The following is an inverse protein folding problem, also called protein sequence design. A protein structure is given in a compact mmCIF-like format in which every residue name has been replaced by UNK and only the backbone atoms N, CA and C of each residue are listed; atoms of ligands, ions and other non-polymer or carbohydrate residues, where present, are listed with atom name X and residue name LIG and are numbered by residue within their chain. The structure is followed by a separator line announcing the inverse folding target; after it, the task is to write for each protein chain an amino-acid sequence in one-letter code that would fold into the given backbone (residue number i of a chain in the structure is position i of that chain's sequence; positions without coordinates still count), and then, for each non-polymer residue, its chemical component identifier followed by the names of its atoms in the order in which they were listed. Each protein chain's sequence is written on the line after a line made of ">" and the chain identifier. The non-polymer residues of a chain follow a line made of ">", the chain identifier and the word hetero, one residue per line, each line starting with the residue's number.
data_IF_654726783467
#
_entry.id   IF_654726783467
#
_cell.length_a   1.000
_cell.length_b   1.000
_cell.length_c   1.000
_cell.angle_alpha   90.00
_cell.angle_beta   90.00
_cell.angle_gamma   90.00
#
_symmetry.space_group_name_H-M   'P 1'
#
loop_
_entity.id
_entity.type
_entity.pdbx_description
1 polymer ?
#
# COMPACT_ATOMS: atom_id res chain seq x y z
N UNK A 1 59.72 -0.57 27.27
CA UNK A 1 59.10 -0.81 25.77
C UNK A 1 58.34 -1.89 25.78
N UNK A 2 56.88 -2.07 25.88
CA UNK A 2 56.34 -3.17 25.77
C UNK A 2 55.20 -2.76 24.93
N UNK A 3 55.22 -3.49 23.62
CA UNK A 3 54.18 -3.57 22.68
C UNK A 3 52.66 -4.09 23.05
N UNK A 4 51.79 -3.02 23.11
CA UNK A 4 50.49 -3.83 23.28
C UNK A 4 49.25 -3.58 22.09
N UNK A 5 49.03 -5.15 21.31
CA UNK A 5 48.35 -5.76 20.17
C UNK A 5 47.42 -5.42 20.80
N UNK A 6 46.48 -4.59 20.33
CA UNK A 6 45.15 -4.11 20.33
C UNK A 6 44.50 -5.05 19.01
N UNK A 7 43.95 -6.57 19.05
CA UNK A 7 43.32 -6.92 18.47
C UNK A 7 41.58 -6.52 18.21
N UNK A 8 41.39 -6.14 17.04
CA UNK A 8 40.24 -5.33 16.28
C UNK A 8 38.91 -6.69 15.67
N UNK A 9 38.01 -6.70 17.00
CA UNK A 9 37.39 -7.76 16.69
C UNK A 9 36.14 -7.62 15.44
N UNK A 10 35.83 -7.80 14.54
CA UNK A 10 35.30 -7.33 13.43
C UNK A 10 34.32 -7.97 13.75
N UNK A 11 32.88 -7.80 14.30
CA UNK A 11 31.49 -8.26 13.90
C UNK A 11 30.60 -8.32 12.87
N UNK A 12 30.99 -8.92 11.79
CA UNK A 12 30.64 -8.95 10.72
C UNK A 12 28.83 -9.61 11.28
N UNK A 13 27.79 -8.34 11.36
CA UNK A 13 26.27 -8.61 11.75
C UNK A 13 26.20 -8.79 9.69
N UNK A 14 25.60 -10.07 9.42
CA UNK A 14 25.01 -10.24 8.67
C UNK A 14 23.45 -10.16 9.05
N UNK A 15 23.04 -9.05 8.63
CA UNK A 15 21.18 -8.93 8.79
C UNK A 15 20.97 -9.91 7.42
N UNK A 16 20.38 -10.70 7.98
CA UNK A 16 19.49 -11.62 7.10
C UNK A 16 18.41 -11.10 6.82
N UNK A 17 18.03 -10.10 5.65
CA UNK A 17 16.47 -9.59 5.55
C UNK A 17 15.43 -10.88 4.93
N UNK A 18 14.62 -11.59 5.73
CA UNK A 18 13.21 -12.57 5.15
C UNK A 18 12.90 -11.85 4.19
N UNK A 19 12.97 -11.75 2.80
CA UNK A 19 11.59 -11.55 1.78
C UNK A 19 10.64 -12.60 1.63
N UNK A 20 9.74 -12.36 0.81
CA UNK A 20 8.32 -13.13 0.78
C UNK A 20 9.16 -14.42 -0.27
N UNK A 21 9.59 -15.44 0.58
CA UNK A 21 10.25 -16.40 -0.25
C UNK A 21 8.90 -17.62 -0.47
N UNK A 22 9.02 -18.08 -1.70
CA UNK A 22 7.94 -19.28 -2.03
C UNK A 22 9.03 -19.87 -1.17
N UNK A 23 9.15 -21.12 -0.59
CA UNK A 23 9.65 -22.48 -0.68
C UNK A 23 8.59 -23.50 -1.45
N UNK A 24 9.95 -23.41 -2.50
CA UNK A 24 9.63 -24.69 -3.65
C UNK A 24 9.17 -25.90 -2.78
N UNK A 25 8.28 -26.52 -2.88
CA UNK A 25 7.79 -27.53 -2.46
C UNK A 25 7.82 -28.05 -3.81
N UNK A 26 8.06 -29.46 -3.69
CA UNK A 26 8.62 -30.51 -5.13
C UNK A 26 7.31 -30.94 -5.73
N UNK A 27 7.38 -31.11 -6.66
CA UNK A 27 5.97 -31.43 -7.82
C UNK A 27 5.80 -32.05 -7.62
N UNK A 28 4.42 -32.26 -6.52
CA UNK A 28 3.37 -32.90 -6.56
C UNK A 28 2.73 -33.46 -7.55
N UNK A 29 2.92 -34.17 -8.42
CA UNK A 29 2.14 -34.56 -9.72
C UNK A 29 0.96 -35.24 -9.60
N UNK A 30 0.10 -34.60 -9.21
CA UNK A 30 -1.37 -35.10 -8.90
C UNK A 30 -2.34 -33.78 -9.24
N UNK A 31 -3.01 -33.92 -10.30
CA UNK A 31 -4.43 -33.48 -10.91
C UNK A 31 -4.36 -31.81 -10.20
N UNK A 32 -4.34 -31.08 -10.58
CA UNK A 32 -4.63 -29.34 -10.37
C UNK A 32 -6.16 -29.67 -10.44
N UNK A 33 -6.56 -29.38 -9.02
CA UNK A 33 -8.17 -28.81 -8.58
C UNK A 33 -8.32 -28.05 -10.06
N UNK A 34 -9.52 -27.51 -10.76
CA UNK A 34 -9.62 -26.92 -11.90
C UNK A 34 -10.37 -25.81 -10.95
N UNK A 35 -9.90 -24.86 -11.25
CA UNK A 35 -10.15 -23.47 -10.37
C UNK A 35 -11.82 -23.10 -10.83
N UNK A 36 -13.23 -23.59 -10.40
CA UNK A 36 -14.23 -23.62 -10.71
C UNK A 36 -14.16 -21.81 -10.23
N UNK A 37 -14.10 -20.98 -11.63
CA UNK A 37 -13.89 -19.35 -11.06
C UNK A 37 -15.67 -18.87 -11.23
N UNK A 38 -16.04 -18.73 -9.87
CA UNK A 38 -17.22 -18.03 -9.16
C UNK A 38 -17.35 -16.79 -10.38
N UNK A 39 -19.02 -17.21 -11.14
CA UNK A 39 -19.19 -16.02 -11.81
C UNK A 39 -18.79 -14.64 -11.60
N UNK A 40 -17.97 -14.16 -12.47
CA UNK A 40 -17.34 -12.92 -11.51
C UNK A 40 -18.65 -11.83 -11.97
N UNK A 41 -18.94 -11.49 -10.97
CA UNK A 41 -20.51 -10.15 -11.17
C UNK A 41 -19.76 -9.44 -12.12
N UNK A 42 -20.69 -8.78 -12.82
CA UNK A 42 -20.70 -8.03 -13.52
C UNK A 42 -19.64 -6.51 -13.05
N UNK A 43 -18.14 -6.58 -13.21
CA UNK A 43 -17.33 -5.26 -12.70
C UNK A 43 -17.42 -4.54 -14.30
N UNK A 44 -18.01 -3.66 -14.46
CA UNK A 44 -17.62 -2.34 -15.24
C UNK A 44 -16.08 -1.88 -14.98
N UNK A 45 -15.50 -2.03 -16.19
CA UNK A 45 -14.04 -1.70 -15.92
C UNK A 45 -13.97 -0.22 -16.02
N UNK A 46 -13.90 0.60 -15.20
CA UNK A 46 -13.69 2.18 -15.27
C UNK A 46 -12.86 2.30 -16.18
N UNK A 47 -13.95 3.14 -17.37
CA UNK A 47 -12.76 4.22 -18.09
C UNK A 47 -11.85 4.71 -17.53
N UNK A 48 -11.08 5.43 -18.42
CA UNK A 48 -9.69 6.06 -17.39
C UNK A 48 -9.96 6.43 -16.40
N UNK A 49 -9.61 5.99 -15.34
CA UNK A 49 -9.35 6.30 -14.19
C UNK A 49 -9.80 7.61 -13.71
N UNK A 50 -10.23 8.76 -13.65
CA UNK A 50 -10.60 9.94 -12.76
C UNK A 50 -10.08 9.74 -11.35
N UNK A 51 -9.36 10.69 -10.64
CA UNK A 51 -8.74 10.62 -9.83
C UNK A 51 -10.41 10.49 -8.55
N UNK A 52 -10.41 9.47 -7.90
CA UNK A 52 -11.07 9.69 -6.65
C UNK A 52 -10.71 10.06 -5.19
N UNK A 53 -11.78 11.18 -5.38
CA UNK A 53 -11.23 11.56 -3.69
C UNK A 53 -12.64 10.47 -2.14
N UNK A 54 -11.21 10.19 -1.35
CA UNK A 54 -12.34 9.13 -0.51
C UNK A 54 -12.66 10.33 0.32
N UNK A 55 -13.62 11.13 0.98
CA UNK A 55 -14.05 12.24 1.64
C UNK A 55 -15.76 11.74 1.26
N UNK A 56 -16.52 12.15 3.14
CA UNK A 56 -17.92 12.46 2.77
C UNK A 56 -17.82 13.66 3.49
N UNK A 57 -19.43 14.25 2.65
CA UNK A 57 -19.49 15.97 3.12
C UNK A 57 -20.25 15.61 4.53
N UNK A 58 -20.88 14.45 4.78
CA UNK A 58 -21.49 14.02 6.16
C UNK A 58 -20.77 13.37 6.70
N UNK A 59 -20.79 13.14 8.09
CA UNK A 59 -20.24 12.29 8.98
C UNK A 59 -20.73 10.64 8.05
N UNK A 60 -20.08 9.87 7.87
CA UNK A 60 -20.20 8.39 7.13
C UNK A 60 -20.43 7.01 8.37
N UNK A 61 -21.40 6.14 8.41
CA UNK A 61 -21.48 4.94 8.91
C UNK A 61 -19.88 4.36 8.63
N UNK A 62 -19.76 3.17 9.91
CA UNK A 62 -19.17 2.16 9.86
C UNK A 62 -18.75 1.60 8.26
N UNK A 63 -19.93 1.43 8.28
CA UNK A 63 -20.23 0.27 6.63
C UNK A 63 -20.09 1.64 5.24
N UNK A 64 -20.00 2.54 5.28
CA UNK A 64 -20.19 3.47 4.26
C UNK A 64 -18.27 3.48 4.38
N UNK A 65 -17.51 3.93 5.53
CA UNK A 65 -16.09 4.05 5.33
C UNK A 65 -15.44 2.36 5.26
N UNK A 66 -16.28 1.31 5.15
CA UNK A 66 -15.83 0.37 4.72
C UNK A 66 -15.58 -0.14 3.00
N UNK A 67 -16.75 -0.22 2.95
CA UNK A 67 -16.90 -0.18 1.42
C UNK A 67 -16.12 1.32 0.74
N UNK A 68 -15.76 2.29 1.24
CA UNK A 68 -14.66 2.85 0.51
C UNK A 68 -13.19 2.54 1.02
N UNK A 69 -13.28 1.96 1.68
CA UNK A 69 -11.94 1.74 1.84
C UNK A 69 -11.34 0.40 0.93
N UNK A 70 -12.30 -0.72 0.61
CA UNK A 70 -12.53 -1.46 -0.14
C UNK A 70 -12.65 -0.96 -1.57
N UNK A 71 -12.92 -0.07 -2.00
CA UNK A 71 -13.10 0.93 -3.15
C UNK A 71 -11.99 1.72 -3.89
N UNK A 72 -10.58 2.11 -2.73
CA UNK A 72 -9.69 2.50 -2.66
C UNK A 72 -8.97 1.62 -2.98
N UNK A 73 -8.82 0.42 -2.34
CA UNK A 73 -7.70 -0.92 -2.25
C UNK A 73 -7.92 -1.23 -3.68
N UNK A 74 -9.41 -1.17 -4.37
CA UNK A 74 -9.70 -1.76 -5.71
C UNK A 74 -9.32 -0.80 -6.78
N UNK A 75 -9.21 0.70 -7.04
CA UNK A 75 -8.77 1.13 -7.49
C UNK A 75 -6.88 1.35 -8.01
N UNK A 76 -6.66 1.21 -6.32
CA UNK A 76 -5.39 0.96 -6.68
C UNK A 76 -4.55 -0.56 -7.28
N UNK A 77 -5.43 -1.67 -7.45
CA UNK A 77 -5.57 -3.06 -7.95
C UNK A 77 -5.87 -3.08 -9.22
N UNK A 78 -6.87 -2.33 -9.99
CA UNK A 78 -7.40 -2.57 -11.70
C UNK A 78 -7.16 -0.84 -12.16
N UNK A 79 -6.43 0.05 -12.05
CA UNK A 79 -6.17 1.33 -12.56
C UNK A 79 -5.42 0.81 -14.04
N UNK A 80 -6.24 0.39 -15.03
CA UNK A 80 -5.41 0.16 -16.46
C UNK A 80 -4.42 1.44 -17.15
N UNK A 81 -3.22 0.74 -17.42
CA UNK A 81 -2.47 1.32 -18.24
C UNK A 81 -1.12 0.83 -18.91
N UNK A 82 -0.99 1.50 -20.10
CA UNK A 82 0.49 0.85 -20.52
C UNK A 82 1.80 1.81 -20.31
N UNK A 83 3.10 1.48 -21.40
CA UNK A 83 3.83 2.43 -21.24
C UNK A 83 4.79 2.50 -22.85
N UNK A 84 5.05 3.58 -23.16
CA UNK A 84 6.16 3.89 -24.26
C UNK A 84 7.54 3.08 -24.17
N UNK A 85 8.22 2.85 -22.82
CA UNK A 85 9.60 2.36 -22.24
C UNK A 85 9.09 1.33 -21.65
N UNK A 86 9.88 0.53 -21.84
CA UNK A 86 9.92 -0.35 -20.76
C UNK A 86 11.03 0.27 -19.17
N UNK A 87 10.02 -0.81 -18.33
CA UNK A 87 10.26 -0.87 -16.93
C UNK A 87 10.79 -1.90 -16.58
N UNK A 88 12.10 -1.91 -16.26
CA UNK A 88 12.46 -3.32 -15.54
C UNK A 88 12.96 -2.91 -13.88
N UNK A 89 12.63 -3.69 -13.29
CA UNK A 89 13.20 -3.26 -11.71
C UNK A 89 13.21 -4.53 -11.16
N UNK A 90 13.93 -5.25 -9.83
CA UNK A 90 14.04 -6.17 -8.88
C UNK A 90 13.17 -5.83 -7.82
N UNK A 91 12.55 -6.75 -7.49
CA UNK A 91 11.68 -6.29 -6.21
C UNK A 91 13.01 -7.11 -5.03
N UNK A 92 13.68 -6.53 -3.93
CA UNK A 92 14.67 -6.74 -3.14
C UNK A 92 13.75 -7.31 -1.96
N UNK A 93 13.92 -8.80 -2.06
CA UNK A 93 13.05 -9.73 -0.83
C UNK A 93 14.66 -10.83 -0.80
N UNK A 94 14.51 -10.94 1.00
CA UNK A 94 16.00 -11.46 0.86
C UNK A 94 16.11 -13.10 -0.15
N UNK A 95 15.70 -13.86 -0.64
CA UNK A 95 15.53 -14.89 -1.08
C UNK A 95 15.83 -15.40 -2.11
N UNK A 96 14.73 -14.21 -3.13
CA UNK A 96 15.15 -14.04 -4.79
C UNK A 96 15.23 -12.66 -5.58
N UNK A 97 15.99 -12.42 -6.14
CA UNK A 97 15.55 -11.24 -6.52
C UNK A 97 15.27 -11.28 -8.07
N UNK A 98 13.01 -11.36 -8.23
CA UNK A 98 12.64 -11.49 -8.93
C UNK A 98 12.08 -10.24 -10.19
N UNK A 99 12.72 -10.23 -11.28
CA UNK A 99 12.45 -9.72 -11.99
C UNK A 99 11.21 -9.03 -12.31
N UNK A 100 10.83 -8.07 -12.59
CA UNK A 100 9.46 -7.46 -12.60
C UNK A 100 9.90 -6.83 -14.23
N UNK A 101 9.02 -6.88 -15.55
CA UNK A 101 9.06 -6.23 -16.70
C UNK A 101 8.09 -5.89 -17.47
N UNK A 102 7.46 -4.69 -17.52
CA UNK A 102 6.68 -4.00 -18.08
C UNK A 102 7.05 -3.62 -19.58
N UNK A 103 6.67 -4.38 -20.48
CA UNK A 103 6.80 -3.83 -22.13
C UNK A 103 6.37 -2.91 -22.89
N UNK A 104 6.64 -2.06 -23.42
CA UNK A 104 6.10 -1.21 -24.01
C UNK A 104 4.42 -1.53 -25.10
N UNK A 105 3.69 -1.18 -24.79
CA UNK A 105 2.42 -1.26 -26.08
C UNK A 105 1.91 -2.06 -25.14
N UNK A 106 1.97 -3.27 -24.11
CA UNK A 106 1.32 -4.13 -23.17
C UNK A 106 0.48 -3.36 -22.56
N UNK A 107 -0.76 -3.79 -21.94
CA UNK A 107 -1.45 -3.23 -20.94
C UNK A 107 -1.70 -4.44 -19.91
N UNK A 108 -1.11 -3.56 -18.83
CA UNK A 108 -1.26 -3.75 -16.91
C UNK A 108 -2.46 -2.96 -16.42
N UNK A 109 -2.60 -3.64 -15.52
CA UNK A 109 -3.70 -3.19 -14.02
C UNK A 109 -2.80 -3.48 -12.85
N UNK A 110 -3.35 -2.58 -12.14
CA UNK A 110 -2.97 -2.05 -10.88
C UNK A 110 -1.81 -1.13 -10.69
N UNK A 111 -0.89 -1.04 -9.34
CA UNK A 111 -0.18 0.04 -9.27
C UNK A 111 1.15 -0.97 -9.32
N UNK A 112 2.58 -0.94 -9.70
CA UNK A 112 3.58 -1.87 -9.53
C UNK A 112 3.89 -2.21 -8.41
N UNK A 113 3.83 -3.73 -8.25
CA UNK A 113 4.12 -4.93 -7.74
C UNK A 113 5.55 -4.51 -6.83
N UNK A 114 5.94 -3.35 -5.49
CA UNK A 114 7.72 -3.11 -4.78
C UNK A 114 7.20 -2.65 -3.91
N UNK A 115 8.39 -3.11 -3.21
CA UNK A 115 8.46 -2.23 -1.90
C UNK A 115 8.46 -0.72 -1.32
N UNK A 116 8.43 0.18 -2.51
CA UNK A 116 8.56 1.30 -2.29
C UNK A 116 7.74 2.18 -1.06
N UNK A 117 6.38 1.19 -1.05
CA UNK A 117 5.05 1.54 -0.04
C UNK A 117 4.48 2.69 -0.61
N UNK A 118 4.50 2.97 -1.95
CA UNK A 118 3.60 4.07 -2.55
C UNK A 118 2.28 3.57 -3.32
N UNK A 119 1.18 4.68 -3.00
CA UNK A 119 0.25 4.58 -3.16
C UNK A 119 -0.23 4.84 -4.79
N UNK A 120 -1.75 4.84 -4.84
CA UNK A 120 -2.33 5.47 -6.24
C UNK A 120 -1.85 6.64 -6.54
N UNK A 121 -2.02 7.62 -5.50
CA UNK A 121 -1.77 9.23 -5.98
C UNK A 121 -0.31 9.65 -6.59
N UNK A 122 0.62 8.60 -5.18
CA UNK A 122 1.97 8.59 -6.48
C UNK A 122 2.54 7.93 -7.45
N UNK A 123 1.61 7.51 -8.01
CA UNK A 123 1.75 6.63 -9.15
C UNK A 123 0.65 7.41 -10.08
N UNK A 124 -0.33 8.28 -10.08
CA UNK A 124 -0.83 9.17 -10.79
C UNK A 124 -0.03 10.15 -10.99
N UNK A 125 1.20 10.65 -10.13
CA UNK A 125 1.92 12.08 -10.36
C UNK A 125 2.47 11.14 -12.17
N UNK A 126 2.46 9.86 -12.84
CA UNK A 126 3.32 9.90 -13.94
C UNK A 126 2.09 9.54 -14.65
N UNK A 127 0.73 9.56 -14.45
CA UNK A 127 -0.22 8.87 -15.27
C UNK A 127 -0.99 9.53 -15.79
N UNK A 128 -1.18 9.51 -17.46
CA UNK A 128 -1.49 10.16 -18.32
C UNK A 128 -2.89 9.64 -18.49
N UNK A 129 -4.33 10.81 -17.54
CA UNK A 129 -5.56 10.23 -17.84
C UNK A 129 -5.68 9.98 -18.85
N UNK A 130 -5.93 10.99 -19.95
CA UNK A 130 -6.49 11.20 -21.37
C UNK A 130 -5.65 9.85 -22.35
N UNK A 131 -4.53 9.34 -22.39
CA UNK A 131 -3.94 8.72 -22.96
C UNK A 131 -3.69 7.37 -21.90
N UNK A 132 -4.17 7.13 -20.70
CA UNK A 132 -3.81 5.74 -20.03
C UNK A 132 -2.38 5.37 -19.91
N UNK A 133 -1.48 6.56 -20.31
CA UNK A 133 -0.05 6.10 -20.28
C UNK A 133 0.86 6.31 -19.32
N UNK A 134 1.30 5.76 -18.77
CA UNK A 134 2.05 5.69 -17.51
C UNK A 134 3.40 5.81 -17.56
N UNK A 135 4.36 7.03 -17.46
CA UNK A 135 5.58 7.56 -18.05
C UNK A 135 6.33 7.46 -16.69
N UNK A 136 7.50 6.26 -16.59
CA UNK A 136 8.35 6.44 -15.54
C UNK A 136 9.31 7.86 -15.41
N UNK A 137 9.20 8.23 -14.36
CA UNK A 137 10.06 9.57 -13.42
C UNK A 137 11.85 9.41 -13.94
N UNK A 138 12.17 8.34 -14.44
CA UNK A 138 13.40 7.89 -14.48
C UNK A 138 13.82 6.80 -15.49
N UNK A 139 14.69 6.50 -16.09
CA UNK A 139 15.36 5.96 -16.89
C UNK A 139 14.87 4.21 -16.34
N UNK A 140 13.95 4.01 -16.53
CA UNK A 140 13.41 2.62 -15.89
C UNK A 140 14.22 1.39 -15.89
N UNK A 141 15.50 1.49 -16.42
CA UNK A 141 16.71 0.31 -16.05
C UNK A 141 17.38 0.37 -15.36
N UNK A 142 16.90 -0.98 -14.61
CA UNK A 142 17.33 -1.50 -12.92
C UNK A 142 17.19 -0.98 -12.21
N UNK A 143 16.20 -0.40 -11.77
CA UNK A 143 15.36 0.30 -10.51
C UNK A 143 15.78 -0.51 -9.34
N UNK A 144 16.26 -0.11 -8.12
CA UNK A 144 16.58 -0.86 -7.09
C UNK A 144 15.07 -0.80 -6.14
N UNK A 145 14.66 0.32 -6.31
CA UNK A 145 13.15 0.74 -5.70
C UNK A 145 11.94 1.52 -6.30
N UNK A 146 11.05 0.64 -7.80
CA UNK A 146 10.09 1.34 -8.18
C UNK A 146 8.78 1.68 -7.52
N UNK A 147 8.45 2.71 -7.72
CA UNK A 147 7.03 3.11 -7.53
C UNK A 147 5.83 1.91 -7.55
N UNK A 148 5.30 1.96 -6.33
CA UNK A 148 3.98 0.76 -5.92
C UNK A 148 4.28 0.59 -4.66
N UNK A 149 3.81 -0.74 -4.23
CA UNK A 149 3.66 -1.57 -3.02
C UNK A 149 3.12 -2.95 -3.19
N UNK A 150 3.42 -3.55 -2.04
CA UNK A 150 3.28 -4.61 -1.18
C UNK A 150 2.06 -5.25 -0.93
N UNK A 151 1.50 -6.48 -0.64
CA UNK A 151 0.84 -6.47 -0.23
C UNK A 151 -0.21 -5.93 1.22
N UNK A 152 0.56 -5.23 2.07
CA UNK A 152 0.52 -4.96 3.44
C UNK A 152 0.19 -3.75 2.95
N UNK A 153 1.18 -2.89 2.38
CA UNK A 153 0.93 -1.44 1.51
C UNK A 153 -0.38 -0.89 0.96
N UNK A 154 -0.64 -1.84 0.33
CA UNK A 154 -2.02 -1.40 -0.66
C UNK A 154 -3.18 -2.08 0.38
N UNK A 155 -3.03 -2.30 1.23
CA UNK A 155 -4.12 -3.05 2.70
C UNK A 155 -4.23 -1.26 3.72
N UNK A 156 -2.49 -1.26 3.59
CA UNK A 156 -2.46 0.52 4.64
C UNK A 156 -3.17 1.49 3.59
N UNK A 157 -3.35 1.52 2.16
CA UNK A 157 -3.47 2.92 1.42
C UNK A 157 -4.54 2.39 1.16
N UNK A 158 -5.48 1.28 0.89
CA UNK A 158 -6.94 1.53 1.46
C UNK A 158 -7.37 1.77 2.39
N UNK A 159 -6.57 1.26 3.95
CA UNK A 159 -7.60 1.41 5.04
C UNK A 159 -7.40 3.01 4.87
N UNK A 160 -5.86 4.08 4.94
CA UNK A 160 -5.48 5.34 5.41
C UNK A 160 -6.40 6.42 4.52
N UNK A 161 -7.42 5.83 3.30
CA UNK A 161 -8.06 6.57 2.75
C UNK A 161 -9.29 6.92 3.60
N UNK A 162 -9.58 6.32 4.26
CA UNK A 162 -10.54 6.60 5.24
C UNK A 162 -10.48 6.85 6.60
N UNK A 163 -9.16 5.99 7.07
CA UNK A 163 -8.90 5.97 8.50
C UNK A 163 -7.70 6.31 8.98
N UNK A 164 -7.86 7.78 9.97
CA UNK A 164 -7.33 8.88 10.48
C UNK A 164 -6.23 8.26 11.91
N UNK A 165 -6.67 6.48 11.75
CA UNK A 165 -5.61 6.03 13.23
C UNK A 165 -4.88 5.36 12.87
N UNK A 166 -4.90 4.72 11.50
CA UNK A 166 -3.55 4.07 10.82
C UNK A 166 -2.47 4.49 10.71
N UNK A 167 -1.79 4.34 11.33
CA UNK A 167 -0.11 4.63 11.41
C UNK A 167 1.13 4.36 10.23
N UNK A 168 0.33 3.60 9.85
CA UNK A 168 1.38 2.52 8.65
C UNK A 168 2.00 1.68 9.22
N UNK A 169 2.88 0.55 8.57
CA UNK A 169 3.63 -0.78 8.94
C UNK A 169 3.62 -1.35 7.77
N UNK A 170 4.31 -1.78 7.38
CA UNK A 170 4.71 -2.44 6.08
C UNK A 170 4.73 -4.05 6.16
N UNK A 171 4.92 -4.78 7.36
CA UNK A 171 5.41 -5.90 7.87
C UNK A 171 3.92 -6.33 8.52
N UNK A 172 2.98 -7.62 7.88
CA UNK A 172 1.73 -8.21 8.43
C UNK A 172 1.89 -8.49 10.23
N UNK A 173 3.23 -8.68 10.73
CA UNK A 173 3.47 -8.82 11.51
C UNK A 173 3.51 -7.25 12.98
N UNK A 174 3.20 -5.99 11.95
CA UNK A 174 3.53 -4.92 12.14
C UNK A 174 1.92 -4.19 12.84
N UNK A 175 0.97 -4.79 11.79
CA UNK A 175 -0.28 -4.55 11.51
C UNK A 175 -0.71 -5.14 12.81
N UNK A 176 -0.58 -5.71 13.31
CA UNK A 176 -1.44 -6.46 14.97
C UNK A 176 -1.01 -6.10 16.04
N UNK A 177 0.43 -5.08 16.33
CA UNK A 177 0.62 -4.84 17.39
C UNK A 177 1.21 -3.52 17.66
N UNK A 178 1.75 -2.45 17.04
CA UNK A 178 2.22 -1.26 16.78
C UNK A 178 1.37 -0.09 16.56
N UNK A 179 0.26 -0.62 15.34
CA UNK A 179 -0.73 0.40 14.57
C UNK A 179 -1.85 0.68 15.53
N UNK A 180 -2.16 -0.34 16.29
CA UNK A 180 -3.63 0.09 16.55
C UNK A 180 -4.40 -0.52 15.86
N UNK A 181 -4.32 -1.55 15.56
CA UNK A 181 -5.46 -2.44 14.97
C UNK A 181 -6.15 -3.35 15.91
N UNK A 182 -7.28 -4.01 15.74
CA UNK A 182 -8.09 -4.56 16.50
C UNK A 182 -8.26 -6.33 16.43
N UNK A 183 -8.15 -6.94 17.25
CA UNK A 183 -8.51 -8.38 16.55
C UNK A 183 -10.38 -8.20 16.63
N UNK A 184 -10.56 -9.27 15.12
CA UNK A 184 -11.93 -9.63 15.01
C UNK A 184 -12.41 -11.09 15.56
N UNK A 185 -13.38 -11.13 16.37
CA UNK A 185 -13.84 -12.35 17.10
C UNK A 185 -12.98 -12.03 18.57
N UNK A 186 -12.34 -11.14 18.74
CA UNK A 186 -11.62 -11.32 20.23
C UNK A 186 -10.88 -12.08 20.26
N UNK A 187 -10.22 -12.58 20.23
CA UNK A 187 -8.85 -13.19 20.27
C UNK A 187 -7.46 -12.88 21.11
N UNK A 188 -6.74 -13.48 22.03
CA UNK A 188 -5.71 -13.06 22.67
C UNK A 188 -4.89 -13.16 21.99
N UNK A 189 -4.01 -11.96 22.17
CA UNK A 189 -2.91 -11.71 21.82
C UNK A 189 -2.17 -10.82 23.17
N UNK A 190 -0.81 -11.27 23.46
CA UNK A 190 -0.09 -11.15 24.44
C UNK A 190 0.90 -10.96 24.58
N UNK A 191 1.69 -10.73 23.10
CA UNK A 191 3.68 -11.07 23.13
C UNK A 191 3.75 -9.83 22.64
N UNK A 192 5.19 -9.77 23.57
CA UNK A 192 5.76 -8.18 22.54
C UNK A 192 6.81 -8.98 21.89
N UNK A 193 6.79 -8.21 20.58
CA UNK A 193 7.09 -8.86 19.56
C UNK A 193 8.42 -7.80 19.54
N UNK A 194 10.43 -8.63 19.95
CA UNK A 194 11.43 -7.75 19.60
C UNK A 194 11.99 -8.08 18.45
N UNK A 195 11.81 -8.99 17.65
CA UNK A 195 12.53 -9.13 16.38
C UNK A 195 11.47 -9.38 15.24
N UNK A 196 11.74 -9.49 13.90
CA UNK A 196 11.11 -9.90 12.93
C UNK A 196 11.38 -11.36 12.72
N UNK A 197 11.99 -12.59 13.51
CA UNK A 197 11.94 -13.40 13.34
C UNK A 197 10.92 -14.44 13.80
N UNK A 198 10.12 -13.59 14.72
CA UNK A 198 9.19 -14.15 15.33
C UNK A 198 7.44 -14.03 14.45
N UNK A 199 6.94 -15.36 14.73
CA UNK A 199 5.71 -15.89 14.21
C UNK A 199 4.47 -16.02 14.52
N UNK A 200 4.19 -14.41 15.06
CA UNK A 200 3.17 -14.31 15.65
C UNK A 200 1.70 -14.28 15.38
N UNK A 201 1.63 -14.62 14.29
CA UNK A 201 0.39 -15.20 13.89
C UNK A 201 0.42 -16.37 13.74
N UNK A 202 1.06 -17.31 13.60
CA UNK A 202 1.07 -18.90 14.30
C UNK A 202 0.95 -18.97 16.10
N UNK A 203 1.66 -18.10 16.71
CA UNK A 203 1.63 -18.34 17.67
C UNK A 203 0.39 -17.17 18.52
N UNK A 204 -0.44 -16.69 17.89
CA UNK A 204 -1.60 -16.31 17.96
C UNK A 204 -2.54 -17.75 18.06
N UNK A 205 -2.67 -18.28 16.42
CA UNK A 205 -3.44 -19.19 16.14
C UNK A 205 -2.92 -20.40 17.19
N UNK A 206 -1.98 -21.02 17.47
CA UNK A 206 -1.48 -21.62 18.57
C UNK A 206 -2.22 -21.19 20.11
N UNK A 207 -1.85 -20.02 20.63
CA UNK A 207 -2.82 -19.55 21.95
C UNK A 207 -4.20 -19.92 22.32
N UNK A 208 -4.84 -19.48 21.33
CA UNK A 208 -6.51 -19.37 20.86
C UNK A 208 -6.95 -20.52 20.66
N UNK A 209 -6.26 -21.44 20.23
CA UNK A 209 -6.60 -22.97 19.16
C UNK A 209 -7.73 -22.73 18.23
N UNK A 210 -7.41 -23.55 17.16
CA UNK A 210 -8.19 -23.52 15.76
C UNK A 210 -9.61 -23.26 16.09
N UNK A 211 -10.07 -23.53 16.75
CA UNK A 211 -12.00 -23.46 16.87
C UNK A 211 -12.43 -21.67 17.62
N UNK A 212 -11.47 -21.40 18.13
CA UNK A 212 -11.31 -20.09 18.38
C UNK A 212 -11.02 -19.00 17.51
N UNK A 213 -10.18 -19.28 16.39
CA UNK A 213 -9.83 -18.92 15.19
C UNK A 213 -10.81 -18.81 14.06
N UNK A 214 -11.05 -19.72 13.93
CA UNK A 214 -12.90 -20.69 13.21
C UNK A 214 -13.80 -19.26 13.41
N UNK A 215 -14.05 -19.20 14.54
CA UNK A 215 -15.28 -18.48 15.25
C UNK A 215 -14.49 -16.88 14.68
N UNK A 216 -13.79 -16.47 14.66
CA UNK A 216 -13.23 -14.93 14.06
C UNK A 216 -13.22 -15.05 12.57
N UNK A 217 -12.92 -15.83 12.05
CA UNK A 217 -13.06 -15.97 10.37
C UNK A 217 -14.22 -15.72 10.52
N UNK A 218 -15.52 -16.42 11.08
CA UNK A 218 -17.17 -16.11 10.79
C UNK A 218 -18.01 -14.76 11.00
N UNK A 219 -17.00 -14.25 12.43
CA UNK A 219 -17.24 -12.79 12.10
C UNK A 219 -16.62 -11.77 11.61
N UNK A 220 -15.68 -11.95 10.57
CA UNK A 220 -15.09 -10.71 9.59
C UNK A 220 -16.09 -10.50 8.73
N UNK A 221 -15.67 -8.68 8.69
CA UNK A 221 -16.92 -8.02 8.28
C UNK A 221 -16.00 -7.31 6.44
N UNK A 222 -16.80 -6.80 5.65
CA UNK A 222 -16.17 -6.43 4.62
C UNK A 222 -14.97 -5.03 5.35
N UNK A 223 -13.87 -4.90 4.40
CA UNK A 223 -12.66 -4.20 4.86
C UNK A 223 -12.27 -4.80 5.60
N UNK A 224 -12.11 -5.93 6.82
CA UNK A 224 -11.03 -6.48 7.77
C UNK A 224 -9.99 -6.96 7.15
N UNK A 225 -9.03 -7.10 7.86
CA UNK A 225 -7.80 -7.62 6.58
C UNK A 225 -7.46 -9.27 7.44
N UNK A 226 -7.13 -10.27 6.46
CA UNK A 226 -6.97 -10.99 7.41
C UNK A 226 -4.81 -10.97 7.19
N UNK A 227 -4.17 -10.83 7.87
CA UNK A 227 -2.76 -11.36 8.30
C UNK A 227 -2.16 -12.49 8.69
N UNK A 228 -1.01 -12.95 7.46
CA UNK A 228 -0.09 -14.19 7.98
C UNK A 228 1.38 -13.95 8.00
N UNK A 229 1.74 -14.22 9.10
CA UNK A 229 3.69 -13.99 9.05
C UNK A 229 4.18 -15.00 8.80
N UNK A 230 3.24 -15.99 8.67
CA UNK A 230 3.92 -17.57 8.01
C UNK A 230 4.02 -17.07 6.59
N UNK A 231 2.91 -17.05 5.97
CA UNK A 231 3.03 -16.57 4.34
C UNK A 231 3.26 -14.89 3.50
N UNK A 232 4.04 -13.86 5.10
CA UNK A 232 4.08 -12.34 5.06
C UNK A 232 3.50 -11.80 3.83
N UNK A 233 2.04 -12.06 4.42
CA UNK A 233 1.19 -12.14 3.21
C UNK A 233 -0.01 -10.85 3.83
N UNK A 234 -0.45 -10.18 3.78
CA UNK A 234 -1.72 -9.25 3.90
C UNK A 234 -3.15 -9.54 3.10
N UNK A 235 -4.43 -9.77 3.01
CA UNK A 235 -5.65 -9.50 1.99
C UNK A 235 -6.54 -8.82 2.65
N UNK A 236 -7.15 -8.24 1.90
CA UNK A 236 -8.62 -6.95 2.50
C UNK A 236 -9.55 -8.26 1.95
N UNK A 237 -10.71 -8.11 3.14
CA UNK A 237 -12.26 -8.83 3.02
C UNK A 237 -12.50 -7.94 1.92
N UNK A 238 -13.43 -8.59 1.34
CA UNK A 238 -14.35 -8.30 0.35
C UNK A 238 -16.19 -8.27 0.95
N UNK A 239 -16.26 -9.32 1.43
CA UNK A 239 -17.47 -9.72 2.14
C UNK A 239 -17.42 -10.65 3.73
N UNK A 240 -18.79 -10.63 4.06
CA UNK A 240 -18.83 -11.65 5.37
C UNK A 240 -18.40 -13.06 4.73
N UNK A 241 -18.06 -13.65 6.02
CA UNK A 241 -17.27 -15.37 5.66
C UNK A 241 -18.89 -15.85 5.16
N UNK A 242 -18.48 -16.65 4.38
CA UNK A 242 -19.58 -18.06 3.43
C UNK A 242 -19.58 -19.10 4.34
N UNK A 243 -20.48 -19.49 5.29
CA UNK A 243 -20.35 -20.76 5.74
C UNK A 243 -21.06 -21.70 5.72
N UNK A 244 -19.97 -23.18 5.08
CA UNK A 244 -21.04 -24.34 5.29
C UNK A 244 -20.57 -25.02 6.45
N UNK A 245 -21.79 -25.94 6.92
CA UNK A 245 -21.87 -27.03 8.43
C UNK A 245 -21.88 -28.24 7.54
N UNK A 246 -21.19 -29.19 8.21
CA UNK A 246 -20.79 -30.71 8.18
C UNK A 246 -22.59 -31.06 8.57
N UNK A 247 -23.13 -32.15 8.60
CA UNK A 247 -23.84 -33.42 9.00
C UNK A 247 -23.93 -33.41 10.47
N UNK A 248 -22.34 -33.46 11.04
CA UNK A 248 -22.47 -33.27 12.60
C UNK A 248 -22.47 -31.98 13.15
N UNK A 249 -22.87 -30.68 12.86
CA UNK A 249 -22.98 -29.23 13.02
C UNK A 249 -21.68 -28.74 12.98
N UNK A 250 -20.84 -28.95 12.86
CA UNK A 250 -19.34 -28.74 12.69
C UNK A 250 -19.30 -27.62 11.46
N UNK A 251 -18.41 -27.26 11.62
CA UNK A 251 -17.57 -26.03 10.32
C UNK A 251 -17.37 -26.82 9.25
N UNK A 252 -17.68 -26.77 7.80
CA UNK A 252 -16.89 -27.57 6.99
C UNK A 252 -15.38 -26.71 6.28
N UNK A 253 -14.65 -26.66 6.79
CA UNK A 253 -13.42 -25.77 7.01
C UNK A 253 -13.06 -25.68 5.38
N UNK A 254 -13.02 -26.96 4.48
CA UNK A 254 -12.85 -27.07 2.66
C UNK A 254 -13.91 -26.43 1.94
N UNK A 255 -15.36 -25.93 2.66
CA UNK A 255 -16.08 -25.30 1.91
C UNK A 255 -17.06 -24.02 2.30
N UNK A 256 -16.31 -23.82 3.66
CA UNK A 256 -16.15 -22.08 4.05
C UNK A 256 -15.09 -21.42 3.52
N UNK A 257 -15.57 -19.99 3.20
CA UNK A 257 -14.21 -18.91 2.51
C UNK A 257 -14.28 -18.31 2.79
N UNK A 258 -13.49 -16.83 2.53
CA UNK A 258 -13.90 -15.40 2.68
C UNK A 258 -12.77 -15.22 1.49
N UNK A 259 -14.40 -14.04 0.77
CA UNK A 259 -14.04 -13.31 -0.52
C UNK A 259 -13.15 -12.42 -0.20
N UNK A 260 -11.91 -11.96 -0.77
CA UNK A 260 -10.64 -10.98 -0.43
C UNK A 260 -10.15 -10.85 -1.99
N UNK A 261 -9.36 -9.42 -1.66
CA UNK A 261 -8.61 -9.35 -2.86
C UNK A 261 -7.43 -8.98 -2.53
N UNK A 262 -6.13 -8.93 -3.09
CA UNK A 262 -4.40 -8.68 -2.74
C UNK A 262 -3.88 -7.97 -3.95
N UNK A 263 -2.79 -7.11 -3.31
CA UNK A 263 -1.23 -7.10 -4.26
C UNK A 263 -0.74 -7.73 -4.04
N UNK A 264 -0.20 -8.54 -4.63
CA UNK A 264 0.79 -10.00 -4.48
C UNK A 264 2.03 -10.31 -5.91
N UNK A 265 1.33 -9.20 -6.97
CA UNK A 265 2.65 -10.01 -8.20
C UNK A 265 1.99 -11.10 -8.34
N UNK A 266 1.73 -11.91 -9.72
CA UNK A 266 1.80 -13.32 -10.20
C UNK A 266 2.77 -13.98 -9.91
N UNK A 267 2.43 -15.57 -10.43
CA UNK A 267 3.66 -16.42 -10.33
C UNK A 267 4.37 -16.36 -12.18
N UNK A 268 5.16 -16.73 -12.32
CA UNK A 268 6.28 -16.32 -13.20
C UNK A 268 6.73 -15.50 -13.46
N UNK A 269 6.52 -14.44 -14.54
CA UNK A 269 6.72 -13.18 -15.04
C UNK A 269 6.05 -12.01 -14.05
N UNK A 270 5.70 -12.46 -13.14
CA UNK A 270 5.27 -11.19 -11.79
C UNK A 270 3.44 -11.49 -12.28
N UNK A 271 2.62 -11.02 -12.78
CA UNK A 271 1.41 -10.80 -13.24
C UNK A 271 0.44 -11.64 -12.79
N UNK A 272 -0.72 -11.78 -13.18
CA UNK A 272 -1.98 -12.71 -13.41
C UNK A 272 -2.89 -11.96 -14.67
N UNK A 273 -2.65 -12.49 -15.51
CA UNK A 273 -2.88 -12.36 -17.05
C UNK A 273 -4.26 -13.00 -17.53
N UNK A 274 -5.21 -11.47 -17.38
CA UNK A 274 -7.10 -12.32 -17.86
C UNK A 274 -7.05 -12.05 -19.59
N UNK A 275 -7.93 -12.10 -19.93
CA UNK A 275 -8.34 -11.89 -21.16
C UNK A 275 -9.59 -11.03 -21.31
N UNK A 276 -10.02 -10.27 -21.87
CA UNK A 276 -10.88 -9.24 -21.92
C UNK A 276 -10.96 -8.56 -22.96
N UNK A 277 -12.29 -8.62 -23.68
CA UNK A 277 -12.58 -8.53 -25.14
C UNK A 277 -11.05 -8.76 -26.05
N UNK A 278 -10.48 -10.12 -25.94
CA UNK A 278 -9.58 -10.47 -26.81
C UNK A 278 -8.09 -10.49 -26.54
N UNK A 279 -8.08 -8.82 -25.53
CA UNK A 279 -6.96 -8.23 -25.33
C UNK A 279 -6.29 -9.32 -23.99
N UNK A 280 -5.36 -9.30 -24.06
CA UNK A 280 -4.51 -10.03 -22.41
C UNK A 280 -4.28 -8.49 -21.25
N UNK A 281 -4.41 -8.64 -20.46
CA UNK A 281 -4.27 -7.88 -19.36
C UNK A 281 -3.42 -8.19 -17.77
N UNK A 282 -2.69 -7.52 -17.68
CA UNK A 282 -1.26 -7.90 -16.90
C UNK A 282 -1.95 -7.51 -15.11
N UNK A 283 -1.93 -7.82 -14.82
CA UNK A 283 -3.13 -7.63 -12.80
C UNK A 283 -1.44 -8.02 -12.36
N UNK A 284 -1.09 -6.81 -11.45
CA UNK A 284 -0.06 -6.84 -10.25
C UNK A 284 -0.67 -7.29 -9.13
N UNK A 285 -2.29 -7.37 -8.90
CA UNK A 285 -2.96 -8.49 -7.79
C UNK A 285 -4.07 -8.74 -8.36
N UNK A 286 -4.70 -8.95 -7.29
CA UNK A 286 -6.55 -9.86 -7.32
C UNK A 286 -7.06 -8.90 -6.93
N UNK A 287 -8.32 -8.49 -7.61
CA UNK A 287 -9.16 -7.69 -7.43
C UNK A 287 -10.67 -8.84 -6.53
N UNK A 288 -10.67 -9.85 -6.76
CA UNK A 288 -11.53 -10.67 -6.11
C UNK A 288 -11.02 -12.35 -6.29
N UNK A 289 -11.41 -12.97 -5.16
CA UNK A 289 -10.90 -14.55 -4.77
C UNK A 289 -11.51 -14.81 -3.74
N UNK A 290 -11.17 -16.71 -3.37
CA UNK A 290 -11.12 -16.67 -2.17
C UNK A 290 -10.80 -17.75 -1.52
N UNK A 291 -10.30 -17.68 -0.74
CA UNK A 291 -9.66 -18.22 0.91
C UNK A 291 -10.40 -19.17 1.38
N UNK A 292 -10.28 -20.72 1.64
CA UNK A 292 -11.17 -21.69 2.26
C UNK A 292 -10.92 -21.49 3.82
N UNK A 293 -11.94 -22.17 4.87
CA UNK A 293 -11.34 -21.41 6.33
C UNK A 293 -10.17 -22.60 6.52
N UNK A 294 -9.93 -23.82 5.86
CA UNK A 294 -8.72 -25.03 5.86
C UNK A 294 -7.21 -23.95 5.91
N UNK A 295 -7.50 -23.50 4.29
CA UNK A 295 -6.54 -22.85 3.84
C UNK A 295 -5.74 -21.60 4.68
N UNK A 296 -6.60 -20.79 4.92
CA UNK A 296 -6.46 -19.34 6.34
C UNK A 296 -5.97 -20.32 7.50
N UNK A 297 -6.71 -21.28 8.18
CA UNK A 297 -5.90 -22.01 9.57
C UNK A 297 -4.54 -22.37 8.97
N UNK A 298 -4.18 -22.89 8.01
CA UNK A 298 -2.75 -23.79 6.99
C UNK A 298 -1.86 -22.92 7.22
N UNK A 299 -2.29 -21.70 6.93
CA UNK A 299 -1.61 -20.47 6.96
C UNK A 299 -1.13 -19.59 7.90
N UNK A 300 -2.25 -20.15 8.73
CA UNK A 300 -1.92 -18.98 10.22
C UNK A 300 -2.14 -17.87 9.64
N UNK A 301 -3.51 -17.02 9.20
CA UNK A 301 -4.14 -16.24 9.15
C UNK A 301 -4.92 -15.69 10.07
N UNK A 302 -4.88 -14.29 10.37
CA UNK A 302 -5.93 -13.92 11.80
C UNK A 302 -6.46 -12.90 11.29
N UNK A 303 -8.10 -12.62 11.48
CA UNK A 303 -8.41 -11.32 11.12
C UNK A 303 -8.21 -10.38 12.15
N UNK A 304 -7.95 -8.88 11.64
CA UNK A 304 -7.70 -7.65 11.97
C UNK A 304 -8.68 -6.69 11.66
N UNK A 305 -9.09 -5.65 12.24
CA UNK A 305 -10.04 -4.34 11.57
C UNK A 305 -9.09 -3.05 12.18
N UNK A 306 -10.15 -2.31 12.27
CA UNK A 306 -9.63 -0.63 12.74
C UNK A 306 -10.98 0.15 13.60
N UNK A 307 -10.23 0.65 14.36
CA UNK A 307 -11.27 1.58 15.71
C UNK A 307 -12.49 2.05 14.61
N UNK A 308 -12.29 2.80 13.71
CA UNK A 308 -13.61 3.52 13.12
C UNK A 308 -14.32 2.55 12.15
N UNK A 309 -13.63 1.20 11.51
CA UNK A 309 -14.92 0.60 11.14
C UNK A 309 -16.03 -0.48 12.28
N UNK A 310 -15.16 -0.23 13.84
CA UNK A 310 -16.22 -0.79 14.51
C UNK A 310 -16.78 0.41 15.17
N UNK A 311 -17.01 1.38 14.87
CA UNK A 311 -17.31 2.75 15.53
C UNK A 311 -16.48 3.19 16.51
N UNK A 312 -15.81 2.33 17.01
CA UNK A 312 -14.96 2.34 18.34
C UNK A 312 -14.08 4.13 18.21
N UNK A 313 -14.07 4.72 17.45
CA UNK A 313 -13.35 5.77 16.46
C UNK A 313 -14.40 6.40 16.10
N UNK A 314 -14.75 7.89 15.76
CA UNK A 314 -15.34 8.26 14.28
C UNK A 314 -14.77 9.13 13.06
N UNK A 315 -15.16 9.15 12.40
CA UNK A 315 -14.27 9.72 11.33
C UNK A 315 -13.59 11.09 11.33
N UNK A 316 -12.38 11.27 11.05
CA UNK A 316 -11.91 12.54 10.80
C UNK A 316 -11.66 13.43 9.48
N UNK A 317 -12.19 14.11 8.85
CA UNK A 317 -12.33 14.56 8.12
C UNK A 317 -10.34 15.11 7.44
N UNK A 318 -10.08 14.78 6.64
CA UNK A 318 -8.55 15.06 6.51
C UNK A 318 -8.48 16.87 7.11
N UNK A 319 -7.20 17.04 7.51
CA UNK A 319 -6.86 18.37 8.11
C UNK A 319 -5.17 18.51 7.64
N UNK A 320 -4.97 19.87 6.80
CA UNK A 320 -3.33 20.01 7.14
C UNK A 320 -3.18 21.26 7.83
N UNK A 321 -2.20 21.57 8.70
CA UNK A 321 -1.79 22.65 8.67
C UNK A 321 0.03 23.13 8.98
N UNK A 322 -0.38 24.19 9.15
CA UNK A 322 1.38 24.52 8.54
C UNK A 322 2.04 25.43 9.84
N UNK A 323 3.16 25.03 10.27
CA UNK A 323 3.99 25.88 11.09
C UNK A 323 4.38 27.60 11.11
N UNK A 324 4.30 27.65 10.04
CA UNK A 324 4.24 29.27 9.76
C UNK A 324 2.81 29.43 8.35
N UNK A 325 1.79 30.28 9.16
CA UNK A 325 1.00 31.14 8.68
C UNK A 325 1.12 32.01 7.39
N UNK A 326 2.20 32.72 7.47
CA UNK A 326 2.93 33.75 6.56
C UNK A 326 4.12 33.67 6.08
N UNK A 327 4.30 32.20 5.30
CA UNK A 327 5.07 31.77 4.20
C UNK A 327 4.87 33.10 3.08
N UNK A 328 6.03 34.18 2.86
CA UNK A 328 5.99 35.19 1.80
C UNK A 328 6.99 35.20 0.99
N UNK A 329 8.31 34.43 1.68
CA UNK A 329 9.40 34.42 0.99
C UNK A 329 9.91 32.82 0.72
N UNK A 330 11.50 32.67 -0.25
CA UNK A 330 11.17 31.24 -0.24
C UNK A 330 12.28 30.75 1.11
N UNK A 331 12.92 32.02 1.47
CA UNK A 331 13.88 31.10 2.86
C UNK A 331 12.12 30.66 3.78
N UNK A 332 11.01 31.47 4.00
CA UNK A 332 10.16 31.15 5.03
C UNK A 332 9.42 29.75 4.28
N UNK A 333 9.47 29.56 3.18
CA UNK A 333 9.05 28.26 2.51
C UNK A 333 9.77 27.44 3.06
N UNK A 334 11.14 27.16 2.35
CA UNK A 334 12.04 26.10 3.17
C UNK A 334 11.95 26.08 4.78
N UNK A 335 11.80 27.07 5.35
CA UNK A 335 11.67 26.85 6.85
C UNK A 335 10.39 26.12 7.53
N UNK A 336 9.24 26.04 6.37
CA UNK A 336 7.97 25.88 6.63
C UNK A 336 7.31 24.20 6.71
N UNK A 337 6.90 23.21 7.60
CA UNK A 337 6.35 22.37 8.29
C UNK A 337 5.13 22.44 7.91
N UNK A 338 4.98 20.90 7.01
CA UNK A 338 3.39 20.36 6.57
C UNK A 338 3.15 19.64 7.63
N UNK A 339 1.36 19.49 8.07
CA UNK A 339 1.40 18.20 9.04
C UNK A 339 -0.28 18.11 8.71
N UNK A 340 -0.18 16.74 8.57
CA UNK A 340 -1.91 16.22 8.17
C UNK A 340 -2.00 15.25 9.22
N UNK A 341 -3.60 15.51 9.46
CA UNK A 341 -4.39 14.55 10.52
C UNK A 341 -4.08 12.62 9.76
N UNK A 342 -3.79 12.64 8.22
CA UNK A 342 -3.62 11.54 7.25
C UNK A 342 -2.07 11.47 7.02
N UNK A 343 -1.61 10.49 6.44
CA UNK A 343 -0.97 10.15 5.28
C UNK A 343 -0.90 11.32 4.81
N UNK A 344 0.80 11.71 4.05
CA UNK A 344 1.00 12.07 2.87
C UNK A 344 1.26 11.35 1.97
N UNK A 345 0.73 11.50 0.79
CA UNK A 345 1.12 10.94 -0.42
C UNK A 345 2.12 11.61 -1.47
N UNK A 346 1.81 12.75 -1.51
CA UNK A 346 2.32 13.53 -2.36
C UNK A 346 3.03 14.70 -2.23
N UNK A 347 3.93 15.81 -2.31
CA UNK A 347 4.02 16.84 -2.29
C UNK A 347 4.69 17.25 -3.43
N UNK A 348 4.15 18.43 -3.88
CA UNK A 348 4.08 19.11 -5.16
C UNK A 348 4.55 20.63 -5.34
N UNK A 349 5.50 20.82 -6.10
CA UNK A 349 6.08 22.72 -5.99
C UNK A 349 5.97 22.59 -7.62
N UNK A 350 4.98 23.39 -7.55
CA UNK A 350 4.91 24.01 -8.72
C UNK A 350 5.21 25.36 -9.74
N UNK A 351 6.41 26.05 -10.45
CA UNK A 351 6.58 27.25 -10.92
C UNK A 351 5.76 27.38 -12.05
N UNK A 352 4.70 28.94 -11.67
CA UNK A 352 4.00 29.44 -12.59
C UNK A 352 4.54 30.92 -12.99
N UNK A 353 4.58 31.12 -14.42
CA UNK A 353 5.22 32.59 -14.85
C UNK A 353 4.22 33.33 -14.81
N UNK A 354 5.07 34.79 -15.47
CA UNK A 354 4.06 36.03 -15.17
C UNK A 354 3.23 35.65 -16.62
N UNK A 355 2.78 34.50 -17.62
CA UNK A 355 2.05 34.16 -18.70
C UNK A 355 0.92 33.37 -17.41
N UNK A 356 0.80 32.91 -16.83
CA UNK A 356 0.59 31.76 -15.82
C UNK A 356 0.44 30.18 -16.58
N UNK A 357 1.34 30.02 -16.91
CA UNK A 357 2.21 28.65 -17.54
C UNK A 357 2.85 28.08 -16.29
N UNK A 358 2.16 26.88 -15.84
CA UNK A 358 2.43 26.12 -14.66
C UNK A 358 3.37 24.76 -15.34
N UNK A 359 4.50 25.03 -14.47
CA UNK A 359 5.65 23.59 -14.85
C UNK A 359 5.89 23.13 -13.47
N UNK A 360 5.77 21.70 -13.14
CA UNK A 360 6.01 20.95 -11.82
C UNK A 360 7.34 21.10 -12.06
N UNK A 361 8.15 21.82 -11.24
CA UNK A 361 9.93 21.65 -10.56
C UNK A 361 9.89 20.68 -9.82
N UNK A 362 9.46 20.31 -8.64
CA UNK A 362 9.64 19.24 -8.02
C UNK A 362 8.52 18.04 -7.14
N UNK A 363 8.64 17.46 -7.08
CA UNK A 363 7.78 16.20 -6.61
C UNK A 363 8.14 15.68 -5.21
N UNK A 364 7.75 15.32 -3.80
CA UNK A 364 8.33 14.32 -3.44
C UNK A 364 7.30 13.06 -3.05
N UNK A 365 7.27 12.11 -3.18
CA UNK A 365 6.48 10.66 -3.43
C UNK A 365 6.82 10.10 -1.84
N UNK A 366 5.87 10.13 -0.82
CA UNK A 366 5.84 9.64 0.13
C UNK A 366 5.56 8.34 0.33
N UNK A 367 6.18 7.36 0.69
CA UNK A 367 6.52 6.14 0.79
C UNK A 367 6.55 5.88 2.30
N UNK A 368 6.24 4.45 2.76
CA UNK A 368 6.03 4.44 4.05
C UNK A 368 7.06 3.60 4.24
N UNK A 369 7.60 3.73 5.77
CA UNK A 369 9.11 3.08 6.27
C UNK A 369 8.63 1.81 7.37
N UNK A 370 9.32 0.72 7.61
CA UNK A 370 9.13 -0.27 8.22
C UNK A 370 8.84 0.10 9.93
N UNK A 371 9.42 1.10 10.44
CA UNK A 371 9.72 1.40 11.79
C UNK A 371 8.50 2.96 12.22
N UNK A 372 8.80 3.14 10.99
CA UNK A 372 7.89 5.19 10.90
C UNK A 372 6.58 5.18 10.06
N UNK A 373 6.43 3.85 9.71
CA UNK A 373 5.28 4.46 8.91
C UNK A 373 5.34 5.30 7.23
N UNK A 374 3.83 5.69 6.96
CA UNK A 374 3.57 6.71 5.93
C UNK A 374 4.34 8.09 6.42
N UNK A 375 5.22 9.09 6.22
CA UNK A 375 4.89 10.34 6.69
C UNK A 375 3.82 11.16 6.78
N UNK A 376 3.19 12.28 7.95
CA UNK A 376 2.41 12.58 8.25
C UNK A 376 2.71 14.18 8.17
N UNK A 377 3.69 14.54 8.34
CA UNK A 377 4.83 15.77 8.14
C UNK A 377 6.27 16.05 7.84
N UNK A 378 6.02 16.93 6.98
CA UNK A 378 7.45 17.38 6.41
C UNK A 378 7.63 18.42 6.23
N UNK A 379 8.71 18.70 6.15
CA UNK A 379 9.80 20.10 6.18
C UNK A 379 10.16 20.17 4.91
N UNK A 380 9.47 21.64 4.29
CA UNK A 380 9.58 21.87 2.87
C UNK A 380 11.02 21.66 2.62
N UNK A 381 11.71 22.46 3.25
CA UNK A 381 13.28 22.19 3.08
C UNK A 381 14.11 21.32 2.78
N UNK A 382 13.41 20.27 3.06
CA UNK A 382 14.05 19.02 2.74
C UNK A 382 14.02 18.34 1.56
N UNK A 383 13.31 19.27 0.10
CA UNK A 383 13.12 18.80 -1.13
C UNK A 383 14.41 18.50 -1.41
N UNK A 384 14.51 17.67 -2.06
CA UNK A 384 15.93 17.93 -2.91
C UNK A 384 16.17 18.72 -3.91
N UNK A 385 15.11 19.40 -4.61
CA UNK A 385 14.94 20.48 -5.66
C UNK A 385 16.16 21.72 -5.14
N UNK A 386 16.02 22.11 -3.84
CA UNK A 386 16.58 23.18 -3.76
C UNK A 386 18.34 23.25 -3.66
N UNK A 387 18.61 22.32 -3.99
CA UNK A 387 20.53 21.60 -4.10
C UNK A 387 20.27 22.33 -5.42
N UNK A 388 19.60 22.32 -6.87
CA UNK A 388 19.70 22.97 -8.23
C UNK A 388 18.67 24.55 -8.58
N UNK A 389 17.85 24.63 -7.22
CA UNK A 389 16.69 25.40 -7.26
C UNK A 389 17.60 26.83 -8.20
N UNK A 390 18.54 27.27 -7.39
CA UNK A 390 19.16 28.67 -7.63
C UNK A 390 20.00 28.88 -8.93
N UNK A 391 20.13 27.67 -9.50
CA UNK A 391 20.35 27.57 -11.34
C UNK A 391 19.24 27.55 -11.98
N UNK A 392 18.08 27.15 -11.68
CA UNK A 392 16.98 26.58 -12.76
C UNK A 392 15.96 28.00 -13.66
N UNK A 393 15.54 28.12 -14.21
CA UNK A 393 14.84 29.24 -15.42
C UNK A 393 13.43 29.47 -14.14
N UNK A 394 13.72 28.63 -13.32
CA UNK A 394 12.04 28.93 -12.37
C UNK A 394 12.36 29.58 -11.36
N UNK A 395 13.68 29.98 -11.08
CA UNK A 395 14.10 31.18 -10.19
C UNK A 395 13.66 32.32 -10.73
N UNK A 396 13.45 33.07 -11.20
CA UNK A 396 13.09 34.36 -11.83
C UNK A 396 12.32 35.22 -10.80
N UNK A 397 12.21 36.20 -10.79
CA UNK A 397 11.35 37.72 -10.15
C UNK A 397 9.91 37.67 -11.03
N UNK A 398 9.04 37.71 -9.91
CA UNK A 398 7.72 37.57 -10.28
C UNK A 398 7.13 36.20 -10.74
N UNK A 399 8.41 34.97 -10.76
CA UNK A 399 7.73 33.86 -10.56
C UNK A 399 6.78 33.47 -9.80
N UNK A 400 5.72 32.59 -9.35
CA UNK A 400 5.25 31.93 -8.42
C UNK A 400 5.54 30.64 -7.67
N UNK A 401 5.87 30.37 -6.90
CA UNK A 401 5.80 28.77 -6.41
C UNK A 401 4.62 28.40 -5.59
N UNK A 402 3.67 27.71 -6.73
CA UNK A 402 2.76 26.56 -5.27
C UNK A 402 3.13 25.73 -4.71
N UNK A 403 2.92 25.33 -3.76
CA UNK A 403 3.03 24.05 -3.16
C UNK A 403 1.86 23.63 -2.73
N UNK A 404 1.73 21.97 -3.18
CA UNK A 404 0.24 21.31 -3.15
C UNK A 404 0.59 19.86 -2.57
N UNK A 405 -0.17 19.77 -1.58
CA UNK A 405 0.05 18.59 -0.62
C UNK A 405 -1.51 17.76 -0.66
N UNK A 406 -1.13 16.55 -1.17
CA UNK A 406 -1.97 15.38 -1.60
C UNK A 406 -1.93 14.42 -0.70
N UNK A 407 -2.75 14.02 0.02
CA UNK A 407 -2.69 13.37 1.21
C UNK A 407 -3.70 11.69 1.10
N UNK A 408 -3.45 10.86 1.96
CA UNK A 408 -4.31 9.72 1.51
C UNK A 408 -5.33 9.20 1.04
N UNK A 409 -6.46 10.36 1.75
CA UNK A 409 -7.49 10.28 1.52
C UNK A 409 -8.05 11.03 -0.63
N UNK A 410 -6.66 11.15 -1.19
CA UNK A 410 -6.78 11.91 -2.15
C UNK A 410 -7.09 13.45 -1.94
N UNK A 411 -7.64 13.90 -1.14
CA UNK A 411 -8.08 15.73 -1.47
C UNK A 411 -6.30 16.21 -0.99
N UNK A 412 -6.23 17.70 -2.35
CA UNK A 412 -5.33 18.17 -2.48
C UNK A 412 -5.80 19.53 -1.58
N UNK A 413 -4.17 20.18 -0.65
CA UNK A 413 -4.14 21.20 -0.15
C UNK A 413 -2.99 22.37 -0.80
N UNK A 414 -3.57 23.29 -0.71
CA UNK A 414 -2.55 24.45 -0.83
C UNK A 414 -2.05 25.59 -0.13
N UNK A 415 -1.43 24.47 0.84
CA UNK A 415 -0.86 25.39 1.81
C UNK A 415 0.10 26.75 1.60
N UNK A 416 0.58 26.76 0.61
CA UNK A 416 1.51 28.02 0.37
C UNK A 416 1.52 28.40 -0.82
N UNK A 417 1.84 29.71 -1.15
CA UNK A 417 1.93 30.60 -2.84
C UNK A 417 2.46 31.05 -2.49
N UNK A 418 3.90 31.57 -3.12
CA UNK A 418 4.77 32.81 -3.00
C UNK A 418 5.25 33.27 -4.06
N UNK A 419 5.52 34.35 -4.35
CA UNK A 419 6.26 35.59 -5.54
C UNK A 419 7.50 35.48 -5.19
N UNK A 420 8.32 35.35 -6.25
CA UNK A 420 9.86 35.17 -5.98
C UNK A 420 9.96 37.01 -6.30
N UNK A 421 10.60 37.23 -5.43
CA UNK A 421 11.47 38.79 -5.74
C UNK A 421 12.95 38.89 -6.04
#
# INVERSE_FOLDING_TARGET
>A
MKKVFCMILACMLTLTMFGCGNQASAPDTTGAPVETTAPVTDYEVPSPMTTRIYTFEEDPTPEQLRQTAIQAMRDLLSIQWCTDEAIAYYKTGAVSKKRFEHKPGETYAGTLYSNASTGLFQFMEFYDQETGKFSYPEPAYLLKEALGNSCADSLLWGWSSVCSSIKGGYYPVMMVYKNGYLPVGGYTYNFEIDSFNQQPSRQIVELNGEDKIIECYMQVQPADSLVSNTNNHALMVLDTAHVEYNADGTVNLEKSYISIQDQRGGDGNGFYDQIIDGNVIHYSGRTSFHFTFDKLLKDHYIPVTTAEFTGAKAYEKATLTTDDSTCDTLDALKAATVTSNYPLAVLRVTAIDESGAETVIARELFGGKADTGVPRSFLVGNLSLWEKFSDSEANKSGTQLRVDVIVSTGETFTPFTITLQ
#
